data_IF_201604787953
#
_entry.id   IF_201604787953
#
_cell.length_a   1.000
_cell.length_b   1.000
_cell.length_c   1.000
_cell.angle_alpha   90.00
_cell.angle_beta   90.00
_cell.angle_gamma   90.00
#
_symmetry.space_group_name_H-M   'P 1'
#
loop_
_entity.id
_entity.type
_entity.pdbx_description
1 polymer ?
#
# COMPACT_ATOMS: atom_id res chain seq x y z
N UNK A 1 19.07 20.81 -18.36
CA UNK A 1 18.73 19.90 -17.02
C UNK A 1 17.48 19.04 -16.87
N UNK A 2 17.46 17.86 -17.09
CA UNK A 2 15.86 16.97 -17.22
C UNK A 2 15.75 17.14 -16.03
N UNK A 3 14.23 17.70 -15.15
CA UNK A 3 14.06 17.56 -14.04
C UNK A 3 13.54 16.06 -14.30
N UNK A 4 14.78 15.80 -12.24
CA UNK A 4 14.41 14.23 -12.32
C UNK A 4 12.97 14.30 -11.30
N UNK A 5 11.81 14.06 -11.92
CA UNK A 5 10.23 13.80 -11.38
C UNK A 5 10.78 12.93 -9.81
N UNK A 6 10.20 13.77 -9.44
CA UNK A 6 9.67 13.07 -8.04
C UNK A 6 9.18 11.74 -8.42
N UNK A 7 9.97 10.32 -7.97
CA UNK A 7 9.21 8.50 -8.15
C UNK A 7 8.95 8.49 -6.72
N UNK A 8 7.79 8.12 -6.58
CA UNK A 8 6.95 7.59 -5.43
C UNK A 8 7.15 6.22 -5.71
N UNK A 9 7.36 5.65 -4.95
CA UNK A 9 7.30 3.87 -4.61
C UNK A 9 6.55 3.69 -3.32
N UNK A 10 5.69 2.65 -3.68
CA UNK A 10 4.51 1.99 -2.74
C UNK A 10 5.16 1.01 -2.33
N UNK A 11 5.46 0.68 -0.65
CA UNK A 11 5.56 -0.56 -0.24
C UNK A 11 4.16 -1.05 0.10
N UNK A 12 4.00 -2.59 -0.33
CA UNK A 12 2.25 -3.16 0.14
C UNK A 12 2.87 -4.44 0.78
N UNK A 13 2.83 -4.40 2.25
CA UNK A 13 3.29 -5.63 2.74
C UNK A 13 1.73 -6.44 3.70
N UNK A 14 1.96 -7.67 3.20
CA UNK A 14 0.92 -8.69 3.85
C UNK A 14 1.04 -8.31 5.79
N UNK A 15 0.31 -8.53 6.46
CA UNK A 15 0.42 -8.72 8.04
C UNK A 15 0.67 -10.15 8.16
N UNK A 16 0.72 -10.31 9.35
CA UNK A 16 1.56 -11.84 9.65
C UNK A 16 1.21 -11.94 11.25
N UNK A 17 0.68 -13.29 11.59
CA UNK A 17 -0.24 -13.55 12.93
C UNK A 17 -1.23 -13.25 13.38
N UNK A 18 -2.08 -12.27 13.89
CA UNK A 18 -3.19 -12.16 14.40
C UNK A 18 -4.23 -11.37 13.09
N UNK A 19 -2.92 -10.85 12.10
CA UNK A 19 -3.24 -9.76 11.19
C UNK A 19 -2.83 -10.18 9.64
N UNK A 20 -2.95 -11.54 9.69
CA UNK A 20 -2.18 -12.17 8.32
C UNK A 20 -3.48 -11.94 7.12
N UNK A 21 -4.54 -11.30 7.75
CA UNK A 21 -6.03 -11.03 6.43
C UNK A 21 -5.56 -9.88 6.09
N UNK A 22 -4.80 -9.00 6.51
CA UNK A 22 -4.43 -7.40 6.47
C UNK A 22 -3.47 -6.92 5.91
N UNK A 23 -3.64 -5.99 4.74
CA UNK A 23 -2.55 -5.57 4.15
C UNK A 23 -2.37 -3.91 4.34
N UNK A 24 -1.01 -3.48 5.03
CA UNK A 24 -0.80 -2.07 4.78
C UNK A 24 -0.10 -1.48 2.93
N UNK A 25 -0.27 -0.64 3.09
CA UNK A 25 0.23 0.21 2.23
C UNK A 25 0.89 1.13 2.71
N UNK A 26 2.46 1.56 2.49
CA UNK A 26 3.16 2.94 3.08
C UNK A 26 3.81 3.31 1.81
N UNK A 27 4.30 4.51 1.45
CA UNK A 27 5.30 5.05 1.14
C UNK A 27 6.68 4.95 1.17
N UNK A 28 7.35 4.46 0.77
CA UNK A 28 8.42 3.50 0.90
C UNK A 28 9.69 4.23 1.57
N UNK A 29 9.56 6.01 0.93
CA UNK A 29 10.68 6.69 0.98
C UNK A 29 10.24 7.21 2.85
N UNK A 30 9.43 7.62 2.35
CA UNK A 30 8.72 8.57 3.83
C UNK A 30 8.30 7.93 5.42
N UNK A 31 8.17 6.34 4.55
CA UNK A 31 7.41 5.29 5.81
C UNK A 31 6.12 6.00 5.86
N UNK A 32 5.37 6.87 5.10
CA UNK A 32 3.66 7.16 5.32
C UNK A 32 2.84 5.95 5.32
N UNK A 33 2.39 5.66 6.05
CA UNK A 33 0.83 5.23 5.94
C UNK A 33 -0.05 5.58 5.16
N UNK A 34 -0.22 4.99 3.97
CA UNK A 34 -1.91 5.57 3.36
C UNK A 34 -2.71 4.87 3.48
N UNK A 35 -2.80 3.16 3.71
CA UNK A 35 -3.86 2.74 3.99
C UNK A 35 -3.72 1.44 4.77
N UNK A 36 -4.75 1.22 5.40
CA UNK A 36 -4.67 -0.58 5.83
C UNK A 36 -5.87 -1.35 5.11
N UNK A 37 -5.77 -2.25 4.56
CA UNK A 37 -6.87 -2.66 3.62
C UNK A 37 -7.34 -4.12 4.31
N UNK A 38 -8.01 -4.27 5.21
CA UNK A 38 -8.83 -5.07 6.33
C UNK A 38 -9.09 -6.15 5.72
N UNK A 39 -9.05 -7.78 6.05
CA UNK A 39 -9.72 -8.48 5.46
C UNK A 39 -8.89 -8.78 3.69
N UNK A 40 -7.89 -7.80 3.53
CA UNK A 40 -7.85 -8.48 1.77
C UNK A 40 -5.92 -9.12 2.16
N UNK A 41 -5.99 -9.43 1.25
CA UNK A 41 -4.25 -10.31 1.28
C UNK A 41 -3.81 -9.23 0.25
N UNK A 42 -2.16 -9.00 -0.15
CA UNK A 42 -1.43 -8.19 -1.06
C UNK A 42 -1.72 -8.62 -1.96
N UNK A 43 -1.58 -9.50 -2.63
CA UNK A 43 -1.84 -10.39 -3.82
C UNK A 43 -3.15 -10.38 -4.34
N UNK A 44 -4.21 -10.41 -3.34
CA UNK A 44 -5.78 -9.95 -3.74
C UNK A 44 -6.11 -8.78 -4.19
N UNK A 45 -5.25 -7.47 -4.21
CA UNK A 45 -5.74 -6.21 -4.30
C UNK A 45 -5.83 -6.12 -5.70
N UNK A 46 -7.41 -5.34 -6.28
CA UNK A 46 -7.69 -5.37 -7.21
C UNK A 46 -8.36 -3.90 -6.42
N UNK A 47 -8.66 -2.89 -7.90
CA UNK A 47 -9.23 -1.49 -8.13
C UNK A 47 -10.48 -2.09 -7.15
N UNK A 48 -11.42 -2.51 -7.15
CA UNK A 48 -12.92 -2.59 -6.22
C UNK A 48 -12.69 -2.94 -4.89
N UNK A 49 -11.17 -2.71 -4.61
CA UNK A 49 -11.07 -2.37 -2.55
C UNK A 49 -11.16 -1.13 -3.09
N UNK A 50 -10.56 -0.03 -3.74
CA UNK A 50 -10.64 1.69 -3.75
C UNK A 50 -11.94 2.56 -4.30
N UNK A 51 -12.90 3.11 -3.79
CA UNK A 51 -13.54 3.83 -4.49
C UNK A 51 -12.66 5.16 -4.63
N UNK A 52 -12.60 5.99 -5.53
CA UNK A 52 -12.57 7.22 -5.77
C UNK A 52 -13.40 8.51 -4.89
N UNK A 53 -12.94 8.91 -4.08
CA UNK A 53 -13.63 9.90 -2.81
C UNK A 53 -13.06 11.17 -3.56
#
# INVERSE_FOLDING_TARGET
SKEKGLVIVLLITQGTGAEINDTLITVQDTGELLAILSGVQADGITSGHFTVV
#
